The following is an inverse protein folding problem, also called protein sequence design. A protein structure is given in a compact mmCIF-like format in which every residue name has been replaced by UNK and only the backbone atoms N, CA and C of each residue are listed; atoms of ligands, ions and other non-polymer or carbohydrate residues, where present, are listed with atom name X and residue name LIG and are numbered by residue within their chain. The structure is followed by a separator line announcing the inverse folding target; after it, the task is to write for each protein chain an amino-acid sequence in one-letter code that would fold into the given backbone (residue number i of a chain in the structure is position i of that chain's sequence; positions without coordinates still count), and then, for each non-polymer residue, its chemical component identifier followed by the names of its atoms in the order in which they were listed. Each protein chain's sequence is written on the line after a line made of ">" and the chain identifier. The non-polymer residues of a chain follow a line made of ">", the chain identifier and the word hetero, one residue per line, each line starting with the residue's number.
data_IF_016771286035
#
_entry.id   IF_016771286035
#
_cell.length_a   1.000
_cell.length_b   1.000
_cell.length_c   1.000
_cell.angle_alpha   90.00
_cell.angle_beta   90.00
_cell.angle_gamma   90.00
#
_symmetry.space_group_name_H-M   'P 1'
#
loop_
_entity.id
_entity.type
_entity.pdbx_description
1 polymer ?
#
# COMPACT_ATOMS: atom_id res chain seq x y z
N UNK A 1 -21.56 5.24 22.40
CA UNK A 1 -20.56 4.47 22.77
C UNK A 1 -20.81 5.93 24.16
N UNK A 2 -21.13 5.68 25.58
CA UNK A 2 -21.19 6.55 26.49
C UNK A 2 -19.16 6.19 27.01
N UNK A 3 -19.03 5.54 27.12
CA UNK A 3 -17.59 5.25 27.38
C UNK A 3 -16.48 5.51 26.47
N UNK A 4 -15.77 5.96 26.94
CA UNK A 4 -14.82 7.00 25.28
C UNK A 4 -14.03 5.55 25.29
N UNK A 5 -13.39 4.72 26.13
CA UNK A 5 -12.44 3.57 25.67
C UNK A 5 -13.28 2.83 24.51
N UNK A 6 -14.29 2.74 24.71
CA UNK A 6 -15.32 1.83 24.09
C UNK A 6 -15.43 2.79 22.88
N UNK A 7 -15.61 4.20 22.23
CA UNK A 7 -15.38 4.95 21.22
C UNK A 7 -14.09 4.58 20.28
N UNK A 8 -13.16 4.90 21.09
CA UNK A 8 -11.28 4.27 20.73
C UNK A 8 -11.53 3.10 19.97
N UNK A 9 -12.04 2.02 20.77
CA UNK A 9 -11.88 0.92 20.37
C UNK A 9 -12.28 0.71 18.73
N UNK A 10 -13.93 1.13 18.76
CA UNK A 10 -14.35 1.43 17.07
C UNK A 10 -13.73 2.50 16.19
N UNK A 11 -12.96 3.30 16.72
CA UNK A 11 -12.45 4.31 15.72
C UNK A 11 -10.96 4.19 15.53
N UNK A 12 -10.12 3.62 16.30
CA UNK A 12 -8.69 3.84 16.13
C UNK A 12 -8.22 3.17 14.64
N UNK A 13 -9.14 2.23 14.56
CA UNK A 13 -8.26 1.76 13.06
C UNK A 13 -8.56 2.48 11.96
N UNK A 14 -8.96 3.74 11.82
CA UNK A 14 -8.43 5.18 11.11
C UNK A 14 -7.22 5.31 10.90
N UNK A 15 -6.26 4.58 11.86
CA UNK A 15 -5.14 4.78 11.80
C UNK A 15 -4.58 3.53 10.78
N UNK A 16 -4.77 2.72 10.28
CA UNK A 16 -4.75 1.62 9.04
C UNK A 16 -4.75 2.58 8.54
N UNK A 17 -5.17 3.68 7.68
CA UNK A 17 -5.06 4.98 6.82
C UNK A 17 -4.15 5.97 6.64
N UNK A 18 -3.88 5.97 8.07
CA UNK A 18 -2.69 7.02 8.22
C UNK A 18 -3.27 8.41 8.70
N UNK A 19 -4.70 7.93 9.25
CA UNK A 19 -5.77 9.31 10.06
C UNK A 19 -5.66 9.31 11.12
N UNK A 20 -6.16 10.60 12.04
CA UNK A 20 -7.01 10.44 12.97
C UNK A 20 -8.32 10.07 12.91
N UNK A 21 -8.70 9.68 14.10
CA UNK A 21 -9.92 8.92 13.96
C UNK A 21 -11.02 10.06 14.49
N UNK A 22 -10.32 11.27 15.23
CA UNK A 22 -11.32 12.93 15.05
C UNK A 22 -11.49 13.25 13.88
N UNK A 23 -10.65 13.24 12.83
CA UNK A 23 -10.96 13.66 11.85
C UNK A 23 -11.10 13.04 10.25
N UNK A 24 -11.32 11.65 10.38
CA UNK A 24 -11.77 10.91 9.90
C UNK A 24 -13.17 10.36 9.68
N UNK A 25 -13.77 10.42 7.99
CA UNK A 25 -14.81 10.15 7.87
C UNK A 25 -15.92 9.14 8.63
N UNK A 26 -16.76 9.33 9.10
CA UNK A 26 -17.21 8.40 10.00
C UNK A 26 -17.67 7.12 9.09
N UNK A 27 -17.32 7.25 7.87
CA UNK A 27 -17.67 5.94 6.60
C UNK A 27 -16.19 4.67 7.09
N UNK A 28 -15.21 5.43 7.47
CA UNK A 28 -14.54 4.33 7.81
C UNK A 28 -14.59 3.81 9.23
N UNK A 29 -15.61 3.50 9.81
CA UNK A 29 -16.19 2.59 11.06
C UNK A 29 -16.53 1.03 10.26
N UNK A 30 -16.63 1.29 8.64
CA UNK A 30 -16.58 -0.28 8.29
C UNK A 30 -15.38 -1.32 8.45
N UNK A 31 -14.06 -0.68 8.89
CA UNK A 31 -12.95 -1.52 8.89
C UNK A 31 -13.44 -2.18 10.38
N UNK A 32 -13.69 -1.88 11.26
CA UNK A 32 -14.55 -2.12 12.31
C UNK A 32 -15.19 -3.76 12.23
N UNK A 33 -16.09 -3.43 11.42
CA UNK A 33 -17.13 -4.11 10.65
C UNK A 33 -16.69 -5.34 9.98
N UNK A 34 -15.40 -4.79 9.19
CA UNK A 34 -14.91 -6.46 8.35
C UNK A 34 -13.83 -7.01 9.15
N UNK A 35 -13.23 -6.46 10.20
CA UNK A 35 -12.71 -7.24 10.90
C UNK A 35 -13.15 -8.25 11.48
N UNK A 36 -14.46 -7.73 12.30
CA UNK A 36 -15.36 -8.47 13.38
C UNK A 36 -16.22 -9.64 12.13
N UNK A 37 -16.47 -9.49 11.10
CA UNK A 37 -17.41 -10.03 10.34
C UNK A 37 -16.68 -11.30 9.53
N UNK A 38 -15.48 -10.81 9.03
CA UNK A 38 -14.49 -11.96 8.23
C UNK A 38 -13.08 -12.22 9.07
N UNK A 39 -12.42 -11.60 10.35
CA UNK A 39 -11.32 -11.93 10.90
C UNK A 39 -10.55 -11.56 10.30
N UNK A 40 -9.19 -11.88 10.93
CA UNK A 40 -7.91 -11.33 10.66
C UNK A 40 -7.37 -12.35 10.09
N UNK A 41 -6.61 -12.34 8.86
CA UNK A 41 -5.28 -13.76 8.89
C UNK A 41 -4.04 -13.21 8.50
N UNK A 42 -3.35 -14.14 9.40
CA UNK A 42 -1.74 -14.54 9.24
C UNK A 42 -1.54 -15.26 7.71
N UNK A 43 -0.44 -15.24 6.89
CA UNK A 43 -0.23 -16.18 5.83
C UNK A 43 0.90 -16.46 6.32
N UNK A 44 1.04 -17.96 6.30
CA UNK A 44 2.22 -18.66 6.63
C UNK A 44 3.25 -18.38 6.04
N UNK A 45 4.69 -17.81 6.69
CA UNK A 45 5.65 -16.96 6.16
C UNK A 45 5.74 -15.19 6.28
N UNK A 46 4.49 -14.77 6.50
CA UNK A 46 4.00 -13.19 6.51
C UNK A 46 3.80 -12.99 5.08
N UNK A 47 3.78 -11.87 4.82
CA UNK A 47 3.16 -10.50 3.79
C UNK A 47 4.21 -11.25 2.23
N UNK A 48 5.13 -11.45 3.10
CA UNK A 48 6.14 -11.58 1.25
C UNK A 48 6.12 -12.85 1.16
N UNK A 49 5.29 -14.10 1.66
CA UNK A 49 4.76 -15.23 0.89
C UNK A 49 3.62 -15.29 -0.27
N UNK A 50 3.07 -14.47 0.56
CA UNK A 50 2.01 -13.78 -0.36
C UNK A 50 2.64 -12.92 -1.29
N UNK A 51 3.01 -12.18 -1.67
CA UNK A 51 3.87 -11.44 -2.78
C UNK A 51 4.60 -12.65 -3.67
N UNK A 52 5.69 -13.28 -3.09
CA UNK A 52 6.00 -14.71 -3.73
C UNK A 52 5.01 -15.44 -4.79
N UNK A 53 4.13 -16.23 -3.97
CA UNK A 53 3.13 -16.84 -4.58
C UNK A 53 2.13 -16.05 -5.29
N UNK A 54 1.77 -14.29 -5.59
CA UNK A 54 1.17 -13.74 -6.55
C UNK A 54 2.40 -13.86 -7.79
N UNK A 55 3.93 -13.59 -7.64
CA UNK A 55 5.02 -13.31 -8.83
C UNK A 55 4.74 -14.88 -9.15
N UNK A 56 5.12 -15.99 -8.35
CA UNK A 56 4.80 -17.57 -9.30
C UNK A 56 3.34 -17.86 -10.19
N UNK A 57 2.47 -16.89 -9.65
CA UNK A 57 1.10 -17.15 -10.10
C UNK A 57 1.66 -16.42 -11.47
N UNK A 58 1.72 -15.22 -11.51
CA UNK A 58 2.10 -14.47 -13.04
C UNK A 58 2.75 -14.69 -13.71
N UNK A 59 4.46 -15.41 -13.14
CA UNK A 59 5.25 -15.98 -14.15
C UNK A 59 4.38 -17.35 -14.76
N UNK A 60 3.80 -18.09 -14.55
CA UNK A 60 2.65 -19.04 -14.65
C UNK A 60 1.85 -18.38 -16.32
N UNK A 61 1.16 -17.42 -16.07
CA UNK A 61 0.52 -16.95 -17.21
C UNK A 61 0.98 -16.56 -17.77
N UNK A 62 2.80 -16.37 -17.91
CA UNK A 62 3.36 -15.92 -18.67
C UNK A 62 4.15 -14.45 -18.85
N UNK A 63 3.82 -14.07 -17.84
CA UNK A 63 4.08 -12.45 -17.51
C UNK A 63 5.59 -12.76 -17.24
N UNK A 64 6.71 -11.67 -17.07
CA UNK A 64 7.99 -11.72 -16.90
C UNK A 64 8.16 -10.49 -16.20
N UNK A 65 9.09 -11.04 -14.98
CA UNK A 65 9.65 -9.84 -14.19
C UNK A 65 11.12 -9.87 -14.13
N UNK A 66 10.91 -8.55 -13.64
CA UNK A 66 13.01 -7.73 -14.29
C UNK A 66 12.52 -7.36 -12.63
N UNK A 67 13.99 -7.79 -11.55
CA UNK A 67 14.02 -7.33 -10.62
C UNK A 67 15.24 -6.30 -10.89
N UNK A 68 16.04 -5.63 -9.62
CA UNK A 68 16.91 -4.30 -9.56
C UNK A 68 16.83 -3.90 -11.26
N UNK A 69 15.55 -3.16 -11.74
CA UNK A 69 15.43 -2.35 -13.28
C UNK A 69 14.53 -1.38 -12.94
N UNK A 70 14.83 -0.47 -12.46
CA UNK A 70 14.13 1.06 -12.03
C UNK A 70 13.44 1.33 -13.48
N UNK A 71 12.46 1.76 -13.20
CA UNK A 71 11.94 2.46 -14.59
C UNK A 71 12.70 4.09 -14.45
N UNK A 72 13.53 4.63 -15.33
CA UNK A 72 13.87 6.16 -15.14
C UNK A 72 13.18 7.01 -16.01
N UNK A 73 12.35 6.34 -16.43
CA UNK A 73 11.56 7.11 -17.97
C UNK A 73 10.63 6.78 -18.05
N UNK A 74 9.57 6.82 -18.32
CA UNK A 74 8.17 7.18 -19.03
C UNK A 74 8.16 7.59 -20.43
N UNK A 75 8.32 6.68 -21.69
CA UNK A 75 8.05 7.15 -23.42
C UNK A 75 7.17 7.78 -23.59
N UNK A 76 6.89 9.06 -24.27
CA UNK A 76 5.23 9.61 -24.53
C UNK A 76 5.12 10.04 -26.04
N UNK A 77 4.39 9.56 -26.66
CA UNK A 77 3.98 10.38 -28.08
C UNK A 77 2.77 11.00 -27.78
N UNK A 78 3.03 12.14 -27.78
CA UNK A 78 2.08 13.24 -27.15
C UNK A 78 1.49 13.31 -26.29
N UNK A 79 0.21 12.73 -25.57
CA UNK A 79 0.11 12.36 -24.21
C UNK A 79 -0.38 10.86 -24.20
N UNK A 80 0.17 9.75 -25.18
CA UNK A 80 -0.05 8.49 -25.23
C UNK A 80 1.36 8.33 -24.72
N UNK A 81 1.29 7.31 -23.28
CA UNK A 81 2.88 6.36 -22.77
C UNK A 81 2.93 5.27 -24.05
N UNK A 82 3.63 5.38 -24.73
CA UNK A 82 4.73 4.26 -25.79
C UNK A 82 5.57 3.44 -25.00
N UNK A 83 6.09 3.12 -24.02
CA UNK A 83 6.91 2.69 -23.23
C UNK A 83 7.36 3.14 -22.23
N UNK A 84 8.63 2.57 -21.82
CA UNK A 84 9.50 2.91 -20.29
C UNK A 84 10.82 2.72 -20.72
N UNK A 85 12.18 3.47 -20.56
CA UNK A 85 13.29 3.51 -20.59
C UNK A 85 13.82 3.08 -19.01
N UNK A 86 14.77 2.23 -18.88
CA UNK A 86 15.15 1.37 -17.60
C UNK A 86 16.84 1.22 -17.92
N UNK A 87 17.69 0.78 -17.18
CA UNK A 87 18.62 0.63 -17.52
C UNK A 87 19.20 -0.45 -18.51
N UNK A 88 18.38 -1.37 -19.17
CA UNK A 88 18.45 -2.46 -19.97
C UNK A 88 18.31 -2.10 -21.20
N UNK A 89 17.59 -0.61 -21.49
CA UNK A 89 16.85 -0.43 -22.72
C UNK A 89 15.45 0.12 -22.80
N UNK A 90 14.89 0.65 -23.53
CA UNK A 90 13.41 0.86 -23.54
C UNK A 90 12.68 -0.40 -24.34
N UNK A 91 11.75 -0.49 -23.75
CA UNK A 91 10.79 -1.67 -23.82
C UNK A 91 9.59 -1.07 -24.20
N UNK A 92 8.56 -1.33 -25.11
CA UNK A 92 7.73 -0.56 -26.16
C UNK A 92 6.39 -0.59 -25.34
N UNK A 93 5.31 -0.52 -24.87
CA UNK A 93 3.95 -1.07 -24.74
C UNK A 93 2.96 -0.39 -25.38
N UNK A 94 1.78 -1.35 -25.13
CA UNK A 94 0.53 -0.95 -25.66
C UNK A 94 -0.29 -0.02 -24.51
N UNK A 95 -0.27 -0.34 -23.61
CA UNK A 95 -1.10 0.14 -22.03
C UNK A 95 0.34 0.19 -20.99
N UNK A 96 0.44 1.06 -20.15
CA UNK A 96 1.41 1.24 -18.91
C UNK A 96 0.58 1.50 -17.75
N UNK A 97 0.96 0.20 -17.04
CA UNK A 97 0.33 0.24 -15.97
C UNK A 97 1.01 0.45 -14.85
N UNK A 98 1.25 2.15 -13.71
CA UNK A 98 1.73 2.59 -12.68
C UNK A 98 1.18 2.05 -10.87
N UNK A 99 2.22 1.22 -10.43
CA UNK A 99 1.94 0.58 -9.05
C UNK A 99 3.24 1.25 -8.03
N UNK A 100 4.05 2.44 -8.78
CA UNK A 100 4.82 3.15 -8.29
C UNK A 100 3.60 3.97 -6.76
N UNK A 101 4.47 4.79 -5.75
CA UNK A 101 3.60 5.86 -4.96
C UNK A 101 3.21 6.85 -6.06
N UNK A 102 2.20 7.38 -6.30
CA UNK A 102 1.46 8.04 -7.09
C UNK A 102 2.14 9.39 -7.26
N UNK A 103 2.36 10.20 -6.29
CA UNK A 103 3.15 11.19 -5.87
C UNK A 103 4.24 11.43 -6.57
N UNK A 104 5.20 10.39 -5.98
CA UNK A 104 6.67 9.92 -6.53
C UNK A 104 6.76 9.60 -8.13
N UNK A 105 6.01 9.21 -8.96
CA UNK A 105 5.36 8.00 -9.80
C UNK A 105 5.77 9.78 -10.68
N UNK A 106 4.54 10.64 -10.52
CA UNK A 106 3.79 11.74 -10.94
C UNK A 106 5.29 13.06 -11.43
N UNK A 107 6.05 13.11 -10.22
CA UNK A 107 6.85 13.93 -9.79
C UNK A 107 7.85 13.70 -10.85
N UNK A 108 8.40 12.41 -10.27
CA UNK A 108 9.80 11.61 -11.60
C UNK A 108 9.91 11.37 -12.90
N UNK A 109 8.19 10.89 -12.98
CA UNK A 109 8.49 10.07 -14.48
C UNK A 109 7.63 9.80 -15.65
N UNK A 110 6.92 11.42 -15.38
CA UNK A 110 5.96 12.29 -16.09
C UNK A 110 5.75 13.64 -16.01
N UNK A 111 6.37 14.17 -17.33
CA UNK A 111 6.55 15.27 -17.58
C UNK A 111 5.38 16.39 -17.10
N UNK A 112 5.85 17.28 -15.70
CA UNK A 112 5.18 18.32 -15.64
C UNK A 112 3.96 19.19 -16.54
N UNK A 113 4.65 19.30 -17.62
CA UNK A 113 3.54 19.54 -18.75
C UNK A 113 2.55 18.43 -19.40
N UNK A 114 2.80 17.86 -19.30
CA UNK A 114 2.01 16.85 -19.80
C UNK A 114 0.54 16.01 -18.44
N UNK A 115 0.94 16.79 -17.01
CA UNK A 115 -0.30 16.67 -16.19
C UNK A 115 -0.79 18.21 -16.18
N UNK A 116 -2.61 17.80 -16.08
CA UNK A 116 -3.12 18.88 -15.68
C UNK A 116 -4.23 18.83 -14.25
N UNK A 117 -4.49 17.90 -13.90
CA UNK A 117 -4.87 17.65 -12.28
C UNK A 117 -4.23 17.53 -11.36
N UNK A 118 -3.22 16.81 -11.63
CA UNK A 118 -2.09 16.59 -11.10
C UNK A 118 -0.47 16.79 -11.19
N UNK A 119 -0.20 18.24 -11.09
CA UNK A 119 1.01 19.34 -11.49
C UNK A 119 1.67 19.56 -10.04
N UNK A 120 3.39 19.63 -10.61
CA UNK A 120 3.75 19.57 -8.95
C UNK A 120 3.31 20.46 -7.64
N UNK A 121 2.92 21.56 -8.34
CA UNK A 121 2.55 22.64 -7.61
C UNK A 121 0.94 22.35 -7.03
N UNK A 122 0.23 21.44 -7.50
CA UNK A 122 -1.05 20.84 -7.31
C UNK A 122 -0.81 19.71 -6.47
N UNK A 123 0.26 18.66 -6.50
CA UNK A 123 1.10 17.92 -5.20
C UNK A 123 1.18 18.80 -4.52
N UNK A 124 2.21 19.17 -4.51
CA UNK A 124 2.40 20.21 -3.25
C UNK A 124 1.50 20.94 -2.52
N UNK A 125 0.49 20.96 -2.70
CA UNK A 125 -0.43 21.98 -2.16
C UNK A 125 -1.76 20.95 -1.65
N UNK A 126 -1.69 19.18 -1.95
CA UNK A 126 -2.20 18.03 -1.30
C UNK A 126 -1.94 17.64 0.47
N UNK A 127 -3.19 17.35 1.02
CA UNK A 127 -2.90 16.55 2.35
C UNK A 127 -2.44 14.94 1.69
N UNK A 128 -1.37 14.71 2.47
CA UNK A 128 -0.84 13.43 2.88
C UNK A 128 -1.06 12.89 3.84
N UNK A 129 -0.80 11.59 3.93
CA UNK A 129 -1.13 10.97 5.36
C UNK A 129 0.18 11.21 6.40
N UNK A 130 -0.16 10.67 7.59
CA UNK A 130 1.11 10.88 8.52
C UNK A 130 2.01 9.45 7.92
N UNK A 131 3.35 9.32 8.58
CA UNK A 131 4.53 8.41 8.22
C UNK A 131 4.32 7.19 9.35
N UNK A 132 5.53 6.76 8.63
CA UNK A 132 5.44 5.54 10.09
C UNK A 132 7.57 5.95 10.39
N UNK A 133 7.54 5.61 11.97
CA UNK A 133 9.03 5.30 12.18
C UNK A 133 9.07 3.79 12.84
N UNK A 134 9.61 2.71 11.36
CA UNK A 134 9.51 1.41 11.76
C UNK A 134 10.90 0.89 12.65
N UNK A 135 10.51 -0.13 13.50
CA UNK A 135 11.76 -0.90 13.27
C UNK A 135 11.38 -2.31 13.37
N UNK A 136 12.26 -2.72 12.81
CA UNK A 136 12.50 -4.50 12.18
C UNK A 136 13.34 -5.24 13.49
N UNK A 137 13.20 -6.07 14.37
CA UNK A 137 14.01 -6.57 15.11
C UNK A 137 13.61 -7.99 15.48
N UNK A 138 14.87 -8.35 15.30
CA UNK A 138 15.28 -9.83 15.54
C UNK A 138 15.60 -9.88 16.76
N UNK A 139 14.87 -10.68 17.97
CA UNK A 139 15.43 -10.95 19.12
C UNK A 139 15.88 -12.11 19.59
N UNK A 140 16.80 -12.41 20.96
CA UNK A 140 17.02 -13.30 21.08
C UNK A 140 16.33 -13.82 22.58
N UNK A 141 15.71 -15.13 22.61
CA UNK A 141 14.85 -15.53 23.49
C UNK A 141 13.09 -15.09 23.16
N UNK A 142 12.38 -15.75 23.51
CA UNK A 142 10.90 -15.76 22.98
C UNK A 142 9.78 -14.97 23.68
N UNK A 143 8.86 -14.60 22.96
CA UNK A 143 8.23 -13.17 23.33
C UNK A 143 7.09 -14.34 23.15
N UNK A 144 6.42 -15.09 23.96
CA UNK A 144 5.46 -15.97 24.34
C UNK A 144 4.40 -14.89 24.96
N UNK A 145 4.26 -14.22 26.00
CA UNK A 145 3.76 -13.78 26.70
C UNK A 145 3.05 -12.18 26.10
N UNK A 146 3.51 -11.86 24.70
CA UNK A 146 3.73 -10.63 24.22
C UNK A 146 2.56 -11.25 22.46
N UNK A 147 1.05 -10.78 22.85
CA UNK A 147 0.42 -11.09 21.61
C UNK A 147 0.51 -10.93 20.65
N UNK A 148 -0.23 -11.33 19.55
CA UNK A 148 0.57 -11.33 17.90
C UNK A 148 0.35 -10.02 17.50
N UNK A 149 -0.65 -9.40 17.86
CA UNK A 149 -0.94 -7.84 17.73
C UNK A 149 -1.27 -7.02 18.90
N UNK A 150 -0.12 -5.92 19.17
CA UNK A 150 -0.37 -5.23 20.79
C UNK A 150 -0.73 -3.72 20.16
N UNK A 151 -1.31 -2.73 20.60
CA UNK A 151 -1.87 -1.28 20.25
C UNK A 151 -1.71 -1.06 21.71
N UNK A 152 -0.66 0.01 21.49
CA UNK A 152 -0.57 0.63 22.73
C UNK A 152 -1.05 2.61 22.33
N UNK A 153 -1.93 3.12 23.03
CA UNK A 153 -2.35 3.98 22.98
C UNK A 153 -1.87 5.22 23.95
N UNK A 154 -0.84 6.34 23.33
CA UNK A 154 -0.86 7.28 24.29
C UNK A 154 -1.87 7.65 25.56
N UNK A 155 -1.22 8.21 26.44
CA UNK A 155 -2.35 8.93 27.55
C UNK A 155 -3.28 10.26 27.34
N UNK A 156 -2.39 10.96 26.24
CA UNK A 156 -3.44 11.73 25.61
C UNK A 156 -3.00 11.85 23.80
N UNK A 157 -3.93 10.54 23.55
CA UNK A 157 -3.69 10.19 22.19
C UNK A 157 -4.63 11.55 21.37
N UNK A 158 -4.78 12.65 21.88
CA UNK A 158 -5.29 13.57 21.18
C UNK A 158 -3.99 14.46 20.50
N UNK A 159 -3.39 14.74 21.59
CA UNK A 159 -1.90 15.55 21.93
C UNK A 159 -1.24 14.89 20.64
N UNK A 160 -1.19 13.51 21.03
CA UNK A 160 0.00 12.44 20.36
C UNK A 160 -0.37 12.87 18.89
N UNK A 161 -1.85 13.07 18.55
CA UNK A 161 -2.34 13.06 16.97
C UNK A 161 -2.05 14.47 16.59
N UNK A 162 -2.41 15.57 17.18
CA UNK A 162 -2.16 16.92 16.68
C UNK A 162 -0.39 17.11 16.86
N UNK A 163 0.09 16.50 16.95
CA UNK A 163 1.61 16.11 17.36
C UNK A 163 2.06 16.03 15.97
N UNK A 164 1.36 14.90 15.69
CA UNK A 164 1.67 14.06 14.37
C UNK A 164 1.20 14.67 12.80
N UNK A 165 -0.01 15.26 12.98
CA UNK A 165 -0.81 15.97 11.64
C UNK A 165 -0.97 17.83 11.72
N UNK A 166 -0.71 18.19 12.93
CA UNK A 166 -0.55 19.56 12.94
C UNK A 166 0.22 20.61 13.15
N UNK A 167 1.15 19.93 14.17
CA UNK A 167 2.36 20.79 14.98
C UNK A 167 3.65 20.11 13.67
N UNK A 168 3.52 19.23 13.55
CA UNK A 168 4.64 18.18 12.57
C UNK A 168 5.74 18.13 13.49
N UNK A 169 5.73 17.42 14.88
CA UNK A 169 6.91 17.08 15.76
C UNK A 169 6.81 15.89 16.10
N UNK A 170 7.99 15.37 16.73
CA UNK A 170 8.20 14.34 17.84
C UNK A 170 7.82 14.60 18.80
N UNK A 171 7.01 13.37 19.64
CA UNK A 171 6.17 12.96 20.78
C UNK A 171 6.80 12.49 22.01
N UNK A 172 7.22 12.43 23.34
CA UNK A 172 7.65 12.44 23.69
C UNK A 172 7.22 10.52 24.57
N UNK A 173 5.87 10.54 23.93
CA UNK A 173 4.85 9.39 24.70
C UNK A 173 4.01 9.12 23.16
N UNK A 174 4.97 8.81 22.17
CA UNK A 174 4.23 7.87 21.06
C UNK A 174 3.21 6.82 21.37
N UNK A 175 1.85 6.98 20.52
CA UNK A 175 0.99 5.86 20.50
C UNK A 175 2.65 4.58 19.66
N UNK A 176 2.19 3.45 19.31
CA UNK A 176 2.42 2.29 18.94
C UNK A 176 1.74 1.40 18.91
N UNK A 177 2.13 0.07 17.36
CA UNK A 177 1.79 -0.75 17.28
C UNK A 177 2.97 -2.27 17.19
N UNK A 178 3.11 -2.98 17.76
CA UNK A 178 3.55 -4.26 17.92
C UNK A 178 3.34 -5.32 17.38
N UNK A 179 3.91 -6.14 16.24
CA UNK A 179 3.13 -7.16 15.70
C UNK A 179 4.41 -8.09 16.21
N UNK A 180 3.92 -9.37 16.79
CA UNK A 180 4.72 -10.61 17.08
C UNK A 180 4.27 -11.82 16.44
N UNK A 181 4.76 -11.76 15.18
CA UNK A 181 4.07 -12.95 14.15
C UNK A 181 4.88 -14.82 14.81
N UNK A 182 5.42 -14.81 15.37
CA UNK A 182 6.38 -16.00 15.57
C UNK A 182 5.69 -16.36 16.93
N UNK A 183 4.48 -15.90 17.66
CA UNK A 183 3.80 -16.56 18.58
C UNK A 183 2.22 -17.36 17.81
N UNK A 184 2.58 -17.25 16.12
CA UNK A 184 1.56 -17.99 15.39
C UNK A 184 2.06 -18.82 14.67
N UNK A 185 3.41 -17.82 13.86
CA UNK A 185 4.13 -18.92 13.00
C UNK A 185 5.20 -18.39 13.18
N UNK A 186 6.08 -19.66 14.12
CA UNK A 186 7.09 -20.31 14.75
C UNK A 186 8.28 -20.22 13.07
N UNK A 187 7.89 -20.22 12.50
CA UNK A 187 9.27 -19.93 11.60
C UNK A 187 9.29 -18.64 10.94
N UNK A 188 8.77 -17.78 11.67
CA UNK A 188 9.02 -16.01 11.39
C UNK A 188 10.32 -15.64 11.62
N UNK A 189 11.07 -16.63 12.99
CA UNK A 189 12.38 -16.18 13.61
C UNK A 189 12.75 -18.11 13.18
N UNK A 190 14.57 -17.60 13.57
CA UNK A 190 15.44 -18.86 13.96
C UNK A 190 14.65 -19.85 15.22
N UNK A 191 15.09 -20.54 15.72
CA UNK A 191 14.58 -21.72 16.76
C UNK A 191 15.16 -20.74 18.31
N UNK A 192 14.58 -20.07 19.36
CA UNK A 192 14.66 -19.92 20.27
C UNK A 192 14.29 -18.14 20.37
N UNK A 193 14.02 -17.60 18.91
CA UNK A 193 14.02 -16.28 18.86
C UNK A 193 13.13 -15.60 18.42
N UNK A 194 12.92 -14.14 18.74
CA UNK A 194 11.64 -13.75 18.17
C UNK A 194 11.83 -12.47 17.15
N UNK A 195 10.90 -12.20 16.11
CA UNK A 195 11.14 -11.59 15.54
C UNK A 195 10.02 -10.24 15.61
N UNK A 196 9.71 -9.18 15.79
CA UNK A 196 8.91 -7.85 15.98
C UNK A 196 9.17 -7.16 14.89
N UNK A 197 7.63 -6.47 14.92
CA UNK A 197 7.37 -5.36 13.64
C UNK A 197 7.29 -4.24 14.90
N UNK A 198 7.35 -3.03 14.71
CA UNK A 198 7.37 -1.77 15.48
C UNK A 198 6.80 -1.36 14.83
N UNK A 199 5.79 -0.48 14.72
CA UNK A 199 5.10 0.66 13.73
C UNK A 199 4.51 1.86 14.75
N UNK A 200 5.61 2.97 15.16
CA UNK A 200 5.31 4.04 15.49
C UNK A 200 4.93 5.33 14.69
N UNK A 201 3.56 5.68 14.41
CA UNK A 201 2.89 6.86 13.55
C UNK A 201 3.59 8.02 13.64
N UNK A 202 4.45 8.92 12.82
CA UNK A 202 4.79 10.08 12.86
C UNK A 202 4.41 11.04 11.72
N UNK A 203 4.91 12.39 12.08
CA UNK A 203 4.36 13.13 10.74
C UNK A 203 5.29 12.76 9.53
N UNK A 204 4.72 12.85 8.00
CA UNK A 204 5.65 12.64 6.93
C UNK A 204 6.99 13.95 7.17
N UNK A 205 7.41 13.78 6.19
CA UNK A 205 8.87 14.54 5.97
C UNK A 205 8.53 16.12 6.32
N UNK A 206 9.02 16.82 7.16
CA UNK A 206 9.06 18.23 7.56
C UNK A 206 9.97 19.08 8.17
N UNK A 207 10.18 19.94 7.56
CA UNK A 207 11.50 21.02 7.99
C UNK A 207 11.16 20.76 9.47
N UNK A 208 10.59 20.60 10.94
CA UNK A 208 10.31 20.73 11.59
C UNK A 208 11.15 19.38 12.17
N UNK A 209 11.47 18.18 11.71
CA UNK A 209 12.40 16.88 12.39
C UNK A 209 12.98 16.58 10.91
N UNK A 210 14.45 16.84 11.65
CA UNK A 210 15.30 16.15 11.26
C UNK A 210 15.74 15.13 11.46
N UNK A 211 15.50 13.88 10.67
CA UNK A 211 15.95 12.75 10.94
C UNK A 211 17.15 12.18 11.17
N UNK A 212 18.09 12.86 10.40
CA UNK A 212 19.25 12.36 10.77
C UNK A 212 19.48 12.43 12.19
N UNK A 213 19.65 13.66 12.21
CA UNK A 213 19.66 13.88 14.23
C UNK A 213 19.03 13.28 14.85
N UNK A 214 17.82 13.06 14.89
CA UNK A 214 16.54 12.99 15.76
C UNK A 214 16.41 11.16 15.91
N UNK A 215 16.53 9.97 14.88
CA UNK A 215 16.40 8.73 14.62
C UNK A 215 16.91 7.94 15.71
N UNK A 216 18.05 8.33 16.34
CA UNK A 216 18.72 8.11 17.39
C UNK A 216 18.00 8.59 18.81
N UNK A 217 17.96 9.59 18.84
CA UNK A 217 17.01 9.93 20.39
C UNK A 217 15.66 9.41 20.09
N UNK A 218 14.34 9.63 18.97
CA UNK A 218 13.35 8.84 19.18
C UNK A 218 13.80 7.73 19.23
N UNK A 219 14.40 6.44 18.75
CA UNK A 219 14.72 5.16 19.02
C UNK A 219 14.72 4.96 20.48
N UNK A 220 15.27 6.01 21.45
CA UNK A 220 15.55 5.76 22.54
C UNK A 220 13.82 5.50 23.29
N UNK A 221 13.26 7.29 22.92
CA UNK A 221 11.78 6.96 23.41
C UNK A 221 11.34 5.72 22.89
N UNK A 222 11.01 5.37 22.02
CA UNK A 222 10.43 4.14 21.66
C UNK A 222 11.03 2.92 22.17
N UNK A 223 11.88 2.60 22.72
CA UNK A 223 12.33 1.33 23.25
C UNK A 223 11.70 2.00 24.86
N UNK A 224 11.83 2.99 25.43
CA UNK A 224 11.49 3.31 26.70
C UNK A 224 10.27 2.89 26.78
N UNK A 225 9.22 3.01 25.55
CA UNK A 225 7.78 3.40 25.69
C UNK A 225 7.23 1.44 25.27
N UNK A 226 8.15 0.84 24.53
CA UNK A 226 7.79 -0.70 24.71
C UNK A 226 7.93 -1.33 25.91
N UNK A 227 8.46 -0.69 26.91
CA UNK A 227 8.38 -1.40 28.31
C UNK A 227 7.02 -1.68 28.81
N UNK A 228 6.24 -0.34 28.58
CA UNK A 228 4.53 -0.71 28.89
C UNK A 228 3.96 -1.40 28.51
N UNK A 229 4.64 -2.70 27.69
CA UNK A 229 3.52 -3.87 27.32
C UNK A 229 4.19 -4.47 27.10
N UNK A 230 5.51 -4.85 28.51
CA UNK A 230 6.36 -5.81 29.10
C UNK A 230 7.18 -6.41 27.89
N UNK A 231 7.55 -5.39 27.32
CA UNK A 231 8.84 -5.72 26.29
C UNK A 231 10.10 -4.71 27.26
N UNK A 232 10.86 -5.75 27.94
CA UNK A 232 12.12 -5.10 29.10
C UNK A 232 13.07 -6.03 28.18
N UNK A 233 14.40 -5.08 28.60
CA UNK A 233 15.64 -5.47 28.27
C UNK A 233 15.97 -5.74 26.54
N UNK A 234 14.89 -4.64 25.88
CA UNK A 234 15.45 -4.38 24.60
C UNK A 234 16.58 -4.77 23.96
N UNK A 235 17.29 -3.96 24.29
CA UNK A 235 18.50 -3.34 23.42
C UNK A 235 19.71 -4.78 23.78
N UNK A 236 19.84 -5.22 24.99
CA UNK A 236 19.98 -6.32 25.51
C UNK A 236 19.96 -7.83 24.34
N UNK A 237 18.56 -7.71 24.00
CA UNK A 237 18.43 -8.78 23.21
C UNK A 237 18.20 -8.47 22.06
N UNK A 238 18.38 -8.01 21.48
CA UNK A 238 18.45 -7.39 19.92
C UNK A 238 19.83 -8.01 19.19
N UNK A 239 19.56 -9.00 18.00
CA UNK A 239 20.74 -9.19 17.40
C UNK A 239 20.15 -9.09 15.94
N UNK A 240 19.18 -8.11 15.57
CA UNK A 240 18.89 -7.45 14.28
C UNK A 240 18.53 -6.72 14.62
N UNK A 241 18.57 -5.42 14.07
CA UNK A 241 17.61 -4.34 14.27
C UNK A 241 17.46 -3.34 12.36
N UNK A 242 16.37 -3.28 11.88
CA UNK A 242 16.55 -2.11 10.84
C UNK A 242 15.63 -0.91 11.24
N UNK A 243 15.71 -0.17 11.55
CA UNK A 243 15.05 1.27 11.25
C UNK A 243 14.55 1.76 9.66
N UNK A 244 13.36 2.26 9.64
CA UNK A 244 13.22 3.09 8.62
C UNK A 244 12.17 4.32 9.21
N UNK A 245 13.00 5.34 8.88
CA UNK A 245 11.96 6.81 9.26
C UNK A 245 11.31 7.44 7.79
N UNK A 246 10.61 8.25 7.90
CA UNK A 246 10.23 9.12 6.96
C UNK A 246 11.18 9.46 5.93
N UNK A 247 12.60 9.97 6.21
CA UNK A 247 13.20 10.39 4.87
C UNK A 247 13.65 9.26 4.30
N UNK A 248 14.12 7.77 4.83
CA UNK A 248 14.35 6.67 4.09
C UNK A 248 13.36 6.19 3.67
N UNK A 249 11.72 6.21 4.10
CA UNK A 249 10.78 5.82 3.40
C UNK A 249 10.65 6.47 1.52
N UNK A 250 11.53 7.79 1.66
CA UNK A 250 11.20 8.34 0.42
C UNK A 250 12.61 8.23 -0.25
N UNK A 251 13.44 8.28 0.24
CA UNK A 251 15.46 8.07 -0.63
C UNK A 251 15.19 6.78 -0.56
N UNK A 252 14.54 5.38 0.09
CA UNK A 252 14.68 4.13 -0.65
C UNK A 252 13.63 3.65 -0.88
N UNK A 253 12.81 4.03 -0.44
CA UNK A 253 10.95 3.21 -0.82
C UNK A 253 10.29 3.96 -2.05
N UNK A 254 11.04 5.41 -2.40
CA UNK A 254 10.34 6.39 -3.10
C UNK A 254 9.22 6.42 -2.74
N UNK A 255 8.60 6.63 -1.47
CA UNK A 255 7.53 7.17 -0.48
C UNK A 255 7.59 8.54 -0.72
N UNK A 256 6.44 9.42 -1.51
CA UNK A 256 6.52 10.87 -1.67
C UNK A 256 7.05 11.39 -0.36
N UNK A 257 7.51 12.37 0.31
CA UNK A 257 7.39 13.17 1.65
C UNK A 257 7.20 11.66 2.82
N UNK A 258 7.96 10.49 2.33
CA UNK A 258 7.68 9.61 3.07
C UNK A 258 6.26 9.55 3.84
N UNK A 259 5.15 9.77 2.79
CA UNK A 259 3.95 9.73 3.77
C UNK A 259 3.13 8.08 3.43
N UNK A 260 3.51 7.28 4.17
CA UNK A 260 3.33 5.73 3.63
C UNK A 260 2.19 5.41 3.66
N UNK A 261 0.89 6.16 3.70
CA UNK A 261 -0.09 5.70 3.23
C UNK A 261 -0.76 6.57 2.01
N UNK A 262 -0.05 7.21 1.46
CA UNK A 262 -0.04 8.32 0.58
C UNK A 262 -1.03 9.48 0.37
N UNK A 263 -1.89 9.71 -0.41
CA UNK A 263 -2.91 11.20 0.24
C UNK A 263 -3.74 10.75 0.89
N UNK A 264 -3.65 11.69 1.72
CA UNK A 264 -4.82 11.07 2.75
C UNK A 264 -6.47 11.35 2.48
N UNK A 265 -6.61 10.55 3.30
CA UNK A 265 -8.38 9.75 2.85
C UNK A 265 -9.52 10.95 3.51
N UNK A 266 -9.06 12.28 3.48
CA UNK A 266 -10.37 13.47 3.33
C UNK A 266 -11.35 13.02 2.60
N UNK A 267 -12.37 14.18 2.80
CA UNK A 267 -13.49 13.60 1.92
C UNK A 267 -12.97 14.61 0.19
N UNK A 268 -12.01 15.95 0.41
CA UNK A 268 -11.55 16.69 -0.84
C UNK A 268 -10.50 15.81 -1.72
N UNK A 269 -10.24 14.37 -1.12
CA UNK A 269 -9.36 13.72 -1.49
C UNK A 269 -9.60 12.09 -1.56
N UNK A 270 -10.65 11.86 -1.49
CA UNK A 270 -11.41 10.77 -1.70
C UNK A 270 -12.12 10.43 -3.00
N UNK A 271 -12.34 9.07 -3.04
CA UNK A 271 -13.74 8.52 -4.29
C UNK A 271 -13.41 9.37 -5.34
N UNK A 272 -14.42 9.89 -6.33
CA UNK A 272 -13.67 10.38 -7.95
C UNK A 272 -13.04 11.37 -7.78
N UNK A 273 -12.47 12.04 -6.63
CA UNK A 273 -11.37 13.48 -6.42
C UNK A 273 -9.78 12.81 -6.21
N UNK A 274 -9.76 11.70 -5.97
CA UNK A 274 -8.55 10.86 -6.17
C UNK A 274 -8.12 10.11 -7.12
N UNK A 275 -6.88 9.83 -7.48
CA UNK A 275 -6.64 9.47 -8.92
C UNK A 275 -7.29 8.48 -9.81
N UNK A 276 -7.32 8.57 -10.76
CA UNK A 276 -8.72 7.04 -11.08
C UNK A 276 -7.43 6.24 -11.69
N UNK A 277 -7.87 4.83 -11.83
CA UNK A 277 -7.55 3.91 -12.59
C UNK A 277 -7.27 3.94 -13.85
N UNK A 278 -8.18 4.64 -14.79
CA UNK A 278 -7.87 5.05 -16.01
C UNK A 278 -7.22 6.31 -16.26
N UNK A 279 -5.77 6.80 -16.27
CA UNK A 279 -5.61 8.06 -15.38
C UNK A 279 -5.97 9.38 -16.36
N UNK A 280 -6.58 10.29 -15.99
CA UNK A 280 -7.44 11.33 -16.57
C UNK A 280 -6.38 11.97 -17.53
N UNK A 281 -4.92 12.42 -16.75
CA UNK A 281 -4.09 13.24 -17.84
C UNK A 281 -3.25 12.50 -19.18
N UNK A 282 -3.11 11.22 -18.99
CA UNK A 282 -2.57 10.92 -19.85
C UNK A 282 -3.63 8.93 -20.57
N UNK A 283 -3.70 9.20 -21.85
CA UNK A 283 -3.59 7.70 -22.66
C UNK A 283 -2.78 6.84 -22.54
N UNK A 284 -3.67 5.87 -22.34
CA UNK A 284 -2.47 4.12 -22.16
C UNK A 284 -2.09 3.84 -20.84
N UNK A 285 -2.16 4.98 -20.08
CA UNK A 285 -1.78 5.12 -18.73
C UNK A 285 -2.98 4.49 -17.48
N UNK A 286 -2.46 3.89 -17.26
CA UNK A 286 -3.37 2.52 -15.58
C UNK A 286 -2.76 2.88 -14.74
N UNK A 287 -3.34 3.23 -13.11
CA UNK A 287 -3.16 3.51 -12.50
C UNK A 287 -3.68 2.37 -11.14
N UNK A 288 -2.48 2.04 -10.20
CA UNK A 288 -3.19 1.04 -9.41
C UNK A 288 -2.76 1.64 -8.12
N UNK A 289 -2.88 0.66 -6.94
CA UNK A 289 -2.08 0.64 -5.66
C UNK A 289 -2.93 2.16 -4.61
N UNK A 290 -2.33 2.31 -3.07
CA UNK A 290 -2.68 2.89 -2.12
C UNK A 290 -3.28 4.36 -2.33
N UNK A 291 -2.46 4.81 -3.38
CA UNK A 291 -2.46 6.59 -4.10
C UNK A 291 -3.67 6.84 -5.04
N UNK A 292 -3.92 5.62 -5.82
CA UNK A 292 -5.07 5.68 -6.58
C UNK A 292 -6.79 5.34 -6.02
N UNK A 293 -7.28 5.59 -6.70
CA UNK A 293 -9.02 5.00 -6.13
C UNK A 293 -8.82 3.50 -5.72
N UNK A 294 -9.25 2.93 -5.23
CA UNK A 294 -10.59 3.03 -3.79
C UNK A 294 -9.97 3.90 -3.06
N UNK A 295 -7.93 3.75 -2.57
CA UNK A 295 -7.11 3.92 -1.35
C UNK A 295 -6.62 2.98 -0.83
N UNK A 296 -5.51 3.26 0.30
CA UNK A 296 -4.93 2.49 0.88
C UNK A 296 -5.74 1.27 1.35
N UNK A 297 -4.62 0.10 2.03
CA UNK A 297 -5.08 -1.03 2.38
C UNK A 297 -4.81 -2.41 1.87
N UNK A 298 -4.51 -3.04 2.58
CA UNK A 298 -4.34 -4.78 1.55
C UNK A 298 -5.40 -4.72 0.84
N UNK A 299 -6.97 -5.13 1.27
CA UNK A 299 -7.90 -5.24 0.39
C UNK A 299 -8.69 -4.59 -0.69
N UNK A 300 -7.52 -3.30 -0.37
CA UNK A 300 -8.42 -1.87 -1.15
C UNK A 300 -7.55 -1.71 -2.03
N UNK A 301 -6.12 -2.59 -2.19
CA UNK A 301 -5.34 -2.12 -3.50
C UNK A 301 -5.63 -3.22 -3.95
N UNK A 302 -6.00 -4.66 -3.96
CA UNK A 302 -6.62 -5.83 -4.61
C UNK A 302 -7.75 -5.81 -5.23
N UNK A 303 -8.88 -4.98 -4.64
CA UNK A 303 -9.97 -4.15 -5.59
C UNK A 303 -9.41 -2.95 -6.72
N UNK A 304 -8.67 -2.36 -6.26
CA UNK A 304 -7.94 -1.18 -7.29
C UNK A 304 -7.19 -1.96 -8.52
N UNK A 305 -6.66 -2.85 -8.35
CA UNK A 305 -5.91 -3.96 -9.37
C UNK A 305 -6.85 -4.46 -9.73
N UNK A 306 -8.11 -4.90 -9.57
CA UNK A 306 -9.43 -5.64 -10.49
C UNK A 306 -10.39 -4.54 -11.40
N UNK A 307 -10.39 -3.29 -10.84
CA UNK A 307 -10.59 -2.66 -11.33
C UNK A 307 -9.48 -1.81 -12.41
N UNK A 308 -8.75 -1.86 -12.32
CA UNK A 308 -7.78 -1.28 -13.36
C UNK A 308 -7.89 -2.62 -14.46
N UNK A 309 -7.35 -3.41 -14.11
CA UNK A 309 -7.59 -4.47 -15.28
C UNK A 309 -8.50 -4.90 -16.13
N UNK A 310 -9.92 -4.47 -15.55
CA UNK A 310 -11.14 -4.62 -16.07
C UNK A 310 -11.28 -3.51 -17.40
N UNK A 311 -10.24 -2.46 -16.75
CA UNK A 311 -10.55 -0.76 -17.49
C UNK A 311 -9.80 -0.96 -18.55
N UNK A 312 -8.36 -1.91 -19.03
CA UNK A 312 -7.63 -2.25 -19.68
C UNK A 312 -8.89 -3.35 -20.34
N UNK A 313 -9.15 -3.88 -20.05
CA UNK A 313 -9.84 -5.07 -21.07
C UNK A 313 -10.63 -4.44 -21.87
N UNK A 314 -11.49 -3.74 -21.75
CA UNK A 314 -12.78 -2.38 -21.83
C UNK A 314 -12.27 -1.78 -23.30
N UNK A 315 -10.82 -1.07 -22.65
CA UNK A 315 -10.59 -0.50 -23.60
C UNK A 315 -9.71 -1.21 -24.71
N UNK A 316 -9.13 -2.62 -24.39
CA UNK A 316 -8.46 -3.60 -25.79
C UNK A 316 -9.46 -3.98 -26.38
N UNK A 317 -10.87 -4.21 -26.05
CA UNK A 317 -12.20 -4.31 -26.79
C UNK A 317 -12.58 -3.29 -27.49
N UNK A 318 -12.19 -2.05 -27.20
CA UNK A 318 -12.73 -1.08 -28.32
C UNK A 318 -12.28 -0.91 -29.33
N UNK A 319 -11.00 -0.77 -29.44
CA UNK A 319 -9.29 -0.75 -30.32
C UNK A 319 -9.71 -1.51 -31.14
N UNK A 320 -10.14 -2.86 -30.95
CA UNK A 320 -10.32 -4.20 -32.06
C UNK A 320 -11.62 -3.81 -32.62
N UNK A 321 -12.46 -3.35 -32.15
CA UNK A 321 -14.25 -3.24 -32.78
C UNK A 321 -13.71 -2.07 -34.08
N UNK A 322 -12.90 -0.91 -33.39
CA UNK A 322 -12.97 0.62 -34.26
C UNK A 322 -11.61 -0.49 -35.72
N UNK A 323 -10.70 -0.99 -35.47
CA UNK A 323 -10.04 -2.05 -36.49
C UNK A 323 -10.70 -2.90 -37.37
N UNK A 324 -12.12 -3.39 -36.57
CA UNK A 324 -12.73 -3.86 -37.71
C UNK A 324 -13.79 -3.50 -38.37
N UNK A 325 -14.09 -2.13 -38.06
CA UNK A 325 -15.03 -1.17 -38.89
C UNK A 325 -14.59 -1.20 -40.43
N UNK A 326 -14.62 -1.66 -41.37
CA UNK A 326 -14.31 -1.61 -42.92
C UNK A 326 -14.32 -0.05 -43.40
N UNK A 327 -13.55 0.50 -43.56
CA UNK A 327 -13.37 1.77 -44.26
C UNK A 327 -14.89 1.50 -45.42
N UNK A 328 -15.12 2.02 -45.59
CA UNK A 328 -16.05 2.40 -47.15
C UNK A 328 -15.18 3.76 -47.56
N UNK A 329 -14.51 2.55 -48.58
CA UNK A 329 -14.25 2.77 -49.87
C UNK A 329 -13.00 2.01 -50.60
N UNK A 330 -13.23 1.48 -51.69
CA UNK A 330 -13.04 -0.30 -51.72
C UNK A 330 -11.24 0.31 -52.61
N UNK A 331 -10.46 -1.26 -52.10
CA UNK A 331 -10.20 -2.29 -53.29
C UNK A 331 -9.76 -3.56 -52.51
N UNK A 332 -10.49 -4.75 -52.94
CA UNK A 332 -10.03 -5.65 -52.83
C UNK A 332 -8.89 -6.31 -52.93
N UNK A 333 -7.89 -6.58 -51.80
CA UNK A 333 -6.23 -7.25 -52.24
C UNK A 333 -6.29 -8.48 -51.03
N UNK A 334 -6.16 -9.45 -51.42
CA UNK A 334 -5.83 -10.87 -50.32
C UNK A 334 -4.77 -9.92 -49.34
N UNK A 335 -4.95 -10.08 -48.43
CA UNK A 335 -4.19 -11.00 -47.24
C UNK A 335 -4.56 -11.88 -46.20
N UNK A 336 -4.47 -12.65 -46.30
CA UNK A 336 -4.89 -14.18 -45.58
C UNK A 336 -3.32 -14.29 -44.86
N UNK A 337 -3.72 -15.24 -43.22
CA UNK A 337 -3.08 -15.67 -42.37
C UNK A 337 -1.97 -15.32 -41.50
N UNK A 338 -2.32 -14.79 -40.56
CA UNK A 338 -1.24 -15.26 -39.57
C UNK A 338 -2.12 -14.95 -38.26
N UNK A 339 -3.11 -15.66 -37.56
CA UNK A 339 -3.60 -15.56 -36.20
C UNK A 339 -4.42 -16.80 -35.64
N UNK A 340 -3.82 -17.82 -35.68
CA UNK A 340 -4.63 -19.35 -35.03
C UNK A 340 -4.68 -19.84 -34.12
N UNK A 341 -5.89 -19.48 -33.02
CA UNK A 341 -5.78 -20.74 -31.99
C UNK A 341 -5.26 -19.63 -30.25
N UNK A 342 -5.67 -19.53 -29.53
CA UNK A 342 -5.87 -19.67 -28.21
C UNK A 342 -7.06 -18.83 -27.11
N UNK A 343 -8.23 -19.03 -27.78
CA UNK A 343 -9.04 -18.54 -26.68
C UNK A 343 -10.67 -19.78 -26.76
N UNK A 344 -10.49 -20.62 -26.05
CA UNK A 344 -12.11 -21.51 -25.69
C UNK A 344 -11.76 -22.37 -24.42
N UNK A 345 -11.83 -21.93 -23.61
CA UNK A 345 -11.83 -22.46 -22.08
C UNK A 345 -13.72 -22.19 -21.48
N UNK A 346 -14.42 -23.09 -21.66
CA UNK A 346 -15.62 -23.30 -21.48
C UNK A 346 -15.53 -23.20 -19.87
N UNK A 347 -16.68 -21.80 -19.55
CA UNK A 347 -17.12 -22.16 -17.93
C UNK A 347 -17.86 -23.52 -17.70
N UNK A 348 -16.45 -23.90 -16.48
CA UNK A 348 -17.69 -24.86 -15.80
C UNK A 348 -17.75 -24.44 -14.35
N UNK A 349 -19.29 -24.53 -14.27
CA UNK A 349 -19.75 -24.53 -12.88
C UNK A 349 -19.19 -25.07 -11.77
N UNK A 350 -18.85 -24.10 -11.18
CA UNK A 350 -18.26 -24.29 -9.79
C UNK A 350 -19.52 -24.25 -8.64
N UNK A 351 -19.70 -25.71 -8.13
CA UNK A 351 -21.11 -26.03 -7.19
C UNK A 351 -21.07 -25.56 -5.53
N UNK A 352 -22.22 -25.06 -5.56
CA UNK A 352 -22.09 -24.71 -4.28
C UNK A 352 -21.73 -25.68 -3.06
N UNK A 353 -20.74 -25.12 -2.14
CA UNK A 353 -20.44 -25.54 -0.87
C UNK A 353 -21.69 -25.80 -0.26
N UNK A 354 -21.89 -27.64 0.39
CA UNK A 354 -22.58 -27.90 1.25
C UNK A 354 -22.73 -26.89 2.84
N UNK A 355 -23.89 -27.12 3.46
CA UNK A 355 -24.15 -26.01 4.61
C UNK A 355 -23.84 -27.10 5.66
N UNK A 356 -22.62 -27.32 6.33
CA UNK A 356 -22.13 -28.43 7.28
C UNK A 356 -22.60 -27.71 8.76
N UNK A 357 -23.41 -28.20 9.38
CA UNK A 357 -23.74 -27.73 10.47
C UNK A 357 -22.96 -28.08 12.02
N UNK A 358 -22.39 -27.08 12.13
CA UNK A 358 -21.44 -26.96 14.03
C UNK A 358 -22.09 -26.82 14.58
N UNK A 359 -22.12 -27.82 15.46
CA UNK A 359 -22.55 -28.14 17.26
C UNK A 359 -21.93 -27.30 18.06
N UNK A 360 -22.74 -26.56 18.53
CA UNK A 360 -22.40 -25.93 19.71
C UNK A 360 -21.75 -27.01 21.11
N UNK A 361 -21.09 -26.87 21.75
CA UNK A 361 -20.03 -26.86 22.82
C UNK A 361 -19.28 -26.35 23.43
N UNK A 362 -20.20 -25.79 24.40
CA UNK A 362 -19.08 -24.94 25.43
C UNK A 362 -17.82 -24.42 25.09
#
# INVERSE_FOLDING_TARGET
>A
FKDPRVRLAFSFQSKYLGMSPFRCPSLFTILSFLEYEHGVFHPRGGCGAVSQAMARATEKLGARIHLNEPVEEILFEGRKAVGVRSKSGIRPCDALVVNADFAHAMSHLVPNPLRKRWTDEKLEKKKFSCSTFMMYLGLEGRMDDLAHHTIYLADDYRRNLRDIEDDHVLTAQPSFYVQNPTVTDPGMAPEGMSSLYVLVPVTHQHDNVDWARETKAFRKVVVEQLEKVGIDDLDQRIRYEKILTPALWESEQSIYKGATFNLAHTWGQMLSRRPHNRFEDLESVYLVGGGTHPGSGLPVIFESAKITSQLIEEDARKVKKTTFLPSRSGDAGEVDRAWGSAATMQSSTLGKPASGSLSKTA
#
